data_IF_533776154289
#
_entry.id   IF_533776154289
#
_cell.length_a   1.000
_cell.length_b   1.000
_cell.length_c   1.000
_cell.angle_alpha   90.00
_cell.angle_beta   90.00
_cell.angle_gamma   90.00
#
_symmetry.space_group_name_H-M   'P 1'
#
loop_
_entity.id
_entity.type
_entity.pdbx_description
1 polymer ?
#
# COMPACT_ATOMS: atom_id res chain seq x y z
N UNK A 1 -3.57 -22.46 -10.48
CA UNK A 1 -3.28 -21.15 -9.43
C UNK A 1 -3.62 -21.69 -7.93
N UNK A 2 -3.81 -22.64 -7.67
CA UNK A 2 -4.12 -23.72 -6.89
C UNK A 2 -3.56 -24.66 -6.69
N UNK A 3 -2.88 -25.55 -5.43
CA UNK A 3 -2.50 -26.56 -5.87
C UNK A 3 -3.64 -28.12 -5.99
N UNK A 4 -3.33 -29.26 -6.41
CA UNK A 4 -4.06 -30.23 -6.81
C UNK A 4 -4.89 -30.37 -5.40
N UNK A 5 -4.34 -30.76 -3.63
CA UNK A 5 -4.82 -30.42 -2.85
C UNK A 5 -6.08 -29.73 -2.34
N UNK A 6 -6.03 -28.50 -2.77
CA UNK A 6 -7.07 -27.89 -2.41
C UNK A 6 -8.42 -27.06 -3.77
N UNK A 7 -7.80 -27.74 -4.79
CA UNK A 7 -8.81 -27.69 -5.98
C UNK A 7 -10.58 -28.44 -5.23
N UNK A 8 -10.19 -29.41 -5.28
CA UNK A 8 -11.62 -29.33 -4.82
C UNK A 8 -12.54 -28.65 -4.37
N UNK A 9 -12.04 -27.91 -3.26
CA UNK A 9 -12.61 -27.35 -2.01
C UNK A 9 -12.67 -25.96 -2.11
N UNK A 10 -12.49 -25.07 -3.72
CA UNK A 10 -12.45 -23.64 -3.99
C UNK A 10 -13.88 -23.72 -4.10
N UNK A 11 -14.18 -22.33 -4.05
CA UNK A 11 -15.81 -22.20 -4.10
C UNK A 11 -16.55 -22.18 -5.15
N UNK A 12 -17.86 -22.30 -5.40
CA UNK A 12 -18.44 -22.88 -7.03
C UNK A 12 -19.63 -21.44 -7.56
N UNK A 13 -19.63 -21.56 -8.45
CA UNK A 13 -19.28 -22.00 -9.53
C UNK A 13 -17.75 -21.69 -9.98
N UNK A 14 -17.17 -22.70 -10.59
CA UNK A 14 -15.76 -22.03 -11.53
C UNK A 14 -16.23 -21.97 -12.76
N UNK A 15 -15.14 -21.25 -13.72
CA UNK A 15 -15.34 -21.13 -15.09
C UNK A 15 -14.57 -22.29 -15.50
N UNK A 16 -14.88 -22.84 -16.66
CA UNK A 16 -14.19 -24.45 -16.88
C UNK A 16 -14.22 -24.13 -18.35
N UNK A 17 -12.81 -24.55 -18.96
CA UNK A 17 -12.86 -24.57 -20.17
C UNK A 17 -13.36 -25.76 -21.09
N UNK A 18 -13.81 -25.92 -22.02
CA UNK A 18 -14.56 -27.30 -22.97
C UNK A 18 -13.40 -27.06 -24.18
N UNK A 19 -13.21 -28.16 -24.67
CA UNK A 19 -12.94 -28.33 -26.25
C UNK A 19 -13.93 -29.43 -26.85
N UNK A 20 -14.61 -28.79 -27.40
CA UNK A 20 -15.57 -29.26 -28.58
C UNK A 20 -14.83 -29.76 -29.35
N UNK A 21 -15.10 -31.72 -29.75
CA UNK A 21 -14.30 -32.25 -30.20
C UNK A 21 -14.92 -32.21 -31.77
N UNK A 22 -15.74 -31.61 -32.32
CA UNK A 22 -16.03 -31.76 -33.41
C UNK A 22 -15.03 -30.41 -34.46
N UNK A 23 -13.71 -29.88 -33.75
CA UNK A 23 -13.18 -28.51 -34.77
C UNK A 23 -13.76 -27.10 -34.48
N UNK A 24 -15.00 -27.21 -33.15
CA UNK A 24 -14.86 -25.68 -32.98
C UNK A 24 -14.17 -25.44 -31.80
N UNK A 25 -13.81 -24.15 -31.89
CA UNK A 25 -12.96 -23.37 -30.60
C UNK A 25 -13.33 -23.57 -29.46
N UNK A 26 -12.69 -23.56 -28.38
CA UNK A 26 -12.90 -23.84 -27.21
C UNK A 26 -14.12 -22.63 -26.49
N UNK A 27 -15.27 -23.49 -25.63
CA UNK A 27 -16.19 -22.81 -24.92
C UNK A 27 -16.40 -22.90 -23.35
N UNK A 28 -16.42 -21.63 -22.79
CA UNK A 28 -16.13 -21.59 -21.13
C UNK A 28 -17.29 -21.74 -20.72
N UNK A 29 -17.36 -22.34 -19.90
CA UNK A 29 -18.86 -22.67 -18.79
C UNK A 29 -18.64 -22.69 -17.50
N UNK A 30 -19.70 -22.46 -16.65
CA UNK A 30 -19.80 -22.56 -15.12
C UNK A 30 -20.32 -23.65 -14.99
N UNK A 31 -18.79 -24.23 -14.02
CA UNK A 31 -19.45 -25.42 -13.49
C UNK A 31 -19.74 -25.19 -11.89
N UNK A 32 -20.95 -25.96 -11.60
CA UNK A 32 -21.77 -26.16 -10.10
C UNK A 32 -21.46 -27.32 -9.64
N UNK A 33 -20.69 -28.14 -10.47
CA UNK A 33 -21.24 -29.40 -10.04
C UNK A 33 -19.67 -29.81 -9.01
N UNK A 34 -19.50 -29.50 -7.75
CA UNK A 34 -18.29 -29.50 -7.28
C UNK A 34 -18.46 -29.79 -5.41
N UNK A 35 -18.80 -31.06 -5.40
CA UNK A 35 -19.39 -31.52 -4.12
C UNK A 35 -18.59 -31.58 -3.00
N UNK A 36 -17.73 -31.10 -3.12
CA UNK A 36 -16.50 -30.83 -1.77
C UNK A 36 -15.56 -29.72 -1.93
N UNK A 37 -16.67 -28.59 -2.32
CA UNK A 37 -16.50 -26.98 -2.84
C UNK A 37 -16.98 -27.01 -1.64
N UNK A 38 -16.19 -25.82 -1.04
CA UNK A 38 -16.55 -24.67 0.44
C UNK A 38 -18.35 -23.70 -0.11
N UNK A 39 -18.86 -23.91 -1.23
CA UNK A 39 -20.05 -23.24 -1.52
C UNK A 39 -19.46 -22.00 -2.48
N UNK A 40 -20.39 -20.98 -2.07
CA UNK A 40 -21.13 -19.87 -2.90
C UNK A 40 -20.26 -18.81 -1.93
N UNK A 41 -19.40 -17.87 -1.84
CA UNK A 41 -18.54 -16.95 -1.11
C UNK A 41 -19.16 -15.54 -1.39
N UNK A 42 -19.79 -15.71 -2.84
CA UNK A 42 -20.37 -14.42 -2.76
C UNK A 42 -21.51 -14.27 -4.33
N UNK A 43 -22.30 -13.07 -4.25
CA UNK A 43 -22.89 -13.19 -5.83
C UNK A 43 -22.55 -13.02 -6.93
N UNK A 44 -23.20 -13.69 -7.89
CA UNK A 44 -22.27 -13.54 -9.33
C UNK A 44 -21.08 -14.40 -9.63
N UNK A 45 -20.66 -14.30 -9.83
CA UNK A 45 -19.27 -14.21 -10.30
C UNK A 45 -17.95 -13.85 -9.47
N UNK A 46 -18.24 -12.55 -8.70
CA UNK A 46 -17.63 -11.70 -8.44
C UNK A 46 -17.74 -10.01 -9.30
N UNK A 47 -16.76 -8.86 -9.13
CA UNK A 47 -16.45 -7.56 -9.81
C UNK A 47 -16.30 -8.00 -11.46
N UNK A 48 -16.99 -8.53 -11.95
CA UNK A 48 -16.44 -8.64 -13.22
C UNK A 48 -15.43 -7.39 -14.19
N UNK A 49 -16.23 -6.29 -13.91
CA UNK A 49 -15.33 -5.15 -14.50
C UNK A 49 -13.83 -4.77 -13.59
N UNK A 50 -13.73 -5.53 -12.53
CA UNK A 50 -12.22 -5.41 -11.92
C UNK A 50 -11.57 -6.46 -12.31
N UNK A 51 -12.15 -7.92 -13.10
CA UNK A 51 -11.66 -8.69 -13.36
C UNK A 51 -10.76 -8.13 -14.99
N UNK A 52 -11.64 -7.55 -15.88
CA UNK A 52 -11.58 -7.02 -17.15
C UNK A 52 -10.12 -5.86 -17.44
N UNK A 53 -10.28 -5.06 -15.89
CA UNK A 53 -9.06 -4.63 -15.98
C UNK A 53 -7.47 -5.12 -15.61
N UNK A 54 -7.81 -6.03 -14.95
CA UNK A 54 -6.59 -7.14 -14.25
C UNK A 54 -5.94 -7.34 -15.71
N UNK A 55 -7.23 -8.14 -16.34
CA UNK A 55 -6.52 -8.95 -18.05
C UNK A 55 -6.46 -7.94 -18.76
N UNK A 56 -6.97 -6.68 -18.90
CA UNK A 56 -5.76 -5.71 -19.94
C UNK A 56 -4.71 -5.69 -19.39
N UNK A 57 -4.50 -5.31 -18.07
CA UNK A 57 -3.16 -4.74 -17.62
C UNK A 57 -1.76 -5.95 -17.83
N UNK A 58 -2.82 -7.30 -17.78
CA UNK A 58 -1.87 -8.08 -17.65
C UNK A 58 -1.36 -8.51 -19.68
N UNK A 59 -2.27 -8.35 -20.57
CA UNK A 59 -1.89 -8.58 -21.91
C UNK A 59 -1.66 -7.41 -22.39
N UNK A 60 -1.37 -5.65 -20.93
CA UNK A 60 -0.62 -4.84 -22.07
C UNK A 60 1.18 -5.14 -21.66
N UNK A 61 1.66 -5.61 -20.86
CA UNK A 61 2.43 -5.63 -20.07
C UNK A 61 3.51 -6.72 -21.02
N UNK A 62 2.34 -8.03 -20.17
CA UNK A 62 2.67 -9.66 -21.32
C UNK A 62 3.74 -10.08 -20.07
N UNK A 63 4.70 -11.12 -20.05
CA UNK A 63 5.21 -11.82 -19.30
C UNK A 63 6.59 -10.52 -18.84
N UNK A 64 7.30 -10.13 -19.88
CA UNK A 64 8.48 -9.49 -19.40
C UNK A 64 8.12 -8.18 -19.07
N UNK A 65 6.73 -7.34 -19.26
CA UNK A 65 6.70 -6.02 -18.88
C UNK A 65 6.30 -6.36 -17.16
N UNK A 66 5.49 -7.76 -16.81
CA UNK A 66 5.40 -7.89 -15.48
C UNK A 66 6.41 -8.36 -14.72
N UNK A 67 7.50 -8.75 -15.18
CA UNK A 67 8.74 -8.98 -14.67
C UNK A 67 9.48 -7.72 -14.54
N UNK A 68 9.65 -6.50 -15.37
CA UNK A 68 10.35 -5.40 -15.37
C UNK A 68 9.52 -4.73 -14.39
N UNK A 69 8.07 -4.39 -14.31
CA UNK A 69 7.37 -3.92 -13.45
C UNK A 69 7.69 -4.64 -11.77
N UNK A 70 7.57 -5.89 -11.55
CA UNK A 70 8.07 -6.61 -10.55
C UNK A 70 9.49 -6.23 -9.55
N UNK A 71 10.43 -6.00 -11.09
CA UNK A 71 12.14 -5.83 -10.63
C UNK A 71 12.39 -4.19 -10.22
N UNK A 72 11.37 -3.39 -11.23
CA UNK A 72 11.40 -1.99 -10.55
C UNK A 72 10.41 -1.48 -9.18
N UNK A 73 9.46 -2.17 -8.73
CA UNK A 73 9.11 -1.94 -7.91
C UNK A 73 10.11 -2.31 -6.44
N UNK A 74 10.59 -3.62 -6.69
CA UNK A 74 11.95 -3.39 -5.95
C UNK A 74 12.92 -2.96 -5.94
N UNK A 75 13.76 -2.23 -7.01
CA UNK A 75 14.07 -1.14 -7.03
C UNK A 75 13.74 0.41 -6.44
N UNK A 76 13.20 0.67 -7.16
CA UNK A 76 12.38 2.10 -6.26
C UNK A 76 12.37 1.67 -5.12
N UNK A 77 12.12 0.73 -4.44
CA UNK A 77 12.12 0.95 -2.89
C UNK A 77 13.62 0.73 -2.33
N UNK A 78 14.29 -0.19 -2.48
CA UNK A 78 15.90 -0.02 -2.12
C UNK A 78 16.44 1.29 -2.41
N UNK A 79 15.92 1.51 -3.37
CA UNK A 79 16.84 3.19 -3.57
C UNK A 79 16.21 4.03 -2.68
N UNK A 80 14.61 3.97 -2.33
CA UNK A 80 14.29 5.16 -1.77
C UNK A 80 14.67 4.95 -0.47
N UNK A 81 14.77 4.03 0.16
CA UNK A 81 15.32 3.14 1.38
C UNK A 81 17.00 3.66 1.78
N UNK A 82 17.62 3.57 0.35
CA UNK A 82 19.12 4.10 0.91
C UNK A 82 18.91 5.56 1.01
N UNK A 83 18.63 6.24 0.04
CA UNK A 83 18.27 7.43 0.14
C UNK A 83 18.00 8.00 1.65
N UNK A 84 16.54 7.70 2.20
CA UNK A 84 16.08 7.79 3.26
C UNK A 84 17.29 7.90 4.35
N UNK A 85 17.53 6.71 4.52
CA UNK A 85 18.80 6.19 5.21
C UNK A 85 19.92 7.29 5.36
N UNK A 86 20.23 8.42 3.93
CA UNK A 86 21.22 9.03 4.33
C UNK A 86 20.64 10.15 4.71
N UNK A 87 19.40 10.60 3.77
CA UNK A 87 18.83 11.98 4.56
C UNK A 87 18.35 12.63 5.72
N UNK A 88 18.10 11.32 6.36
CA UNK A 88 17.17 11.12 7.01
C UNK A 88 17.12 10.39 8.34
N UNK A 89 18.56 9.41 8.42
CA UNK A 89 18.92 7.92 8.86
C UNK A 89 18.88 8.12 10.38
N UNK A 90 19.21 9.98 10.66
CA UNK A 90 19.79 9.94 12.42
C UNK A 90 18.13 10.08 13.18
N UNK A 91 17.31 10.63 12.64
CA UNK A 91 15.47 10.58 13.04
C UNK A 91 15.12 9.24 12.64
N UNK A 92 15.05 8.90 11.41
CA UNK A 92 14.33 8.09 10.59
C UNK A 92 15.15 6.43 10.11
N UNK A 93 15.74 5.79 11.10
CA UNK A 93 16.67 4.79 10.42
C UNK A 93 15.93 3.51 9.45
N UNK A 94 16.59 2.98 8.85
CA UNK A 94 15.48 1.34 8.54
C UNK A 94 14.94 0.79 9.52
N UNK A 95 14.03 0.08 9.87
CA UNK A 95 13.53 -0.56 11.01
C UNK A 95 14.06 -1.87 10.93
N UNK A 96 15.12 -2.39 9.66
CA UNK A 96 15.64 -3.55 9.33
C UNK A 96 17.09 -3.26 8.57
N UNK A 97 18.29 -3.98 8.97
CA UNK A 97 19.35 -3.13 7.95
C UNK A 97 19.62 -4.93 6.99
N UNK A 98 18.68 -4.55 6.05
CA UNK A 98 18.94 -5.37 5.06
C UNK A 98 18.04 -5.08 3.27
N UNK A 99 18.17 -5.53 2.39
CA UNK A 99 17.69 -4.91 1.54
C UNK A 99 16.04 -6.08 1.24
N UNK A 100 15.32 -5.05 0.96
CA UNK A 100 13.75 -5.36 1.36
C UNK A 100 13.06 -5.85 -0.70
N UNK A 101 11.81 -5.92 -0.17
CA UNK A 101 10.88 -5.92 -1.57
C UNK A 101 10.57 -4.98 -2.29
N UNK A 102 9.52 -5.15 -2.19
CA UNK A 102 8.95 -3.51 -2.83
C UNK A 102 8.47 -2.86 -1.90
N UNK A 103 8.45 -3.31 -0.76
CA UNK A 103 8.46 -1.61 0.90
C UNK A 103 9.00 -2.20 1.71
N UNK A 104 9.50 -1.06 2.06
CA UNK A 104 10.28 -1.04 3.35
C UNK A 104 9.61 -0.26 4.87
N UNK A 105 9.94 -0.62 5.93
CA UNK A 105 9.57 0.15 7.07
C UNK A 105 10.85 0.99 7.98
N UNK A 106 10.95 2.62 8.14
CA UNK A 106 11.43 2.79 9.29
C UNK A 106 11.09 2.77 10.04
N UNK A 107 11.65 2.94 11.42
CA UNK A 107 11.01 3.57 12.94
C UNK A 107 11.27 5.08 13.20
N UNK A 108 10.38 5.70 13.76
CA UNK A 108 10.42 6.87 14.29
C UNK A 108 10.28 6.93 15.61
N UNK A 109 11.12 5.97 16.12
CA UNK A 109 11.46 5.81 17.80
C UNK A 109 12.32 6.98 17.92
N UNK A 110 13.70 7.25 17.11
CA UNK A 110 14.72 8.43 17.55
C UNK A 110 13.92 9.49 17.18
N UNK A 111 13.27 9.95 16.20
CA UNK A 111 12.47 11.00 15.93
C UNK A 111 11.93 11.41 16.52
N UNK A 112 11.10 10.77 17.57
CA UNK A 112 10.50 11.32 18.56
C UNK A 112 10.93 11.52 19.87
N UNK A 113 11.94 10.52 20.28
CA UNK A 113 12.65 11.04 21.32
C UNK A 113 14.12 12.70 21.09
N UNK A 114 14.21 12.33 19.77
CA UNK A 114 15.05 13.40 19.30
C UNK A 114 14.22 14.62 19.19
N UNK A 115 13.20 15.34 18.37
CA UNK A 115 12.63 15.92 17.77
C UNK A 115 10.81 16.04 18.58
N UNK A 116 10.55 14.88 19.48
CA UNK A 116 9.57 15.34 20.28
C UNK A 116 7.70 15.51 19.11
N UNK A 117 8.34 14.86 18.23
CA UNK A 117 7.24 14.55 17.06
C UNK A 117 6.85 13.46 16.98
N UNK A 118 5.73 13.08 16.82
CA UNK A 118 5.21 11.36 16.10
C UNK A 118 5.28 11.10 15.00
N UNK A 119 5.17 10.00 14.54
CA UNK A 119 4.90 9.42 13.23
C UNK A 119 3.98 10.06 12.40
N UNK A 120 2.21 10.35 13.31
CA UNK A 120 1.47 11.11 13.21
C UNK A 120 2.32 12.52 12.41
N UNK A 121 2.76 13.07 13.31
CA UNK A 121 2.92 14.23 13.35
C UNK A 121 3.78 14.52 11.60
N UNK A 122 4.63 13.98 11.29
CA UNK A 122 5.01 13.73 10.13
C UNK A 122 4.68 13.60 9.27
N UNK A 123 3.70 13.23 9.39
CA UNK A 123 2.66 12.18 7.89
C UNK A 123 1.77 13.09 8.15
N UNK A 124 1.11 14.08 8.92
CA UNK A 124 0.34 15.44 8.67
C UNK A 124 1.21 16.41 8.06
N UNK A 125 2.33 16.63 8.31
CA UNK A 125 2.81 17.87 7.83
C UNK A 125 3.33 17.65 6.30
N UNK A 126 4.24 15.54 6.16
CA UNK A 126 3.49 15.73 4.65
C UNK A 126 2.50 16.40 3.23
N UNK A 127 1.26 15.82 4.15
CA UNK A 127 0.34 16.99 3.06
C UNK A 127 0.46 18.26 2.77
N UNK A 128 1.15 18.77 3.86
CA UNK A 128 1.66 20.85 3.29
C UNK A 128 2.05 20.90 2.03
N UNK A 129 3.20 19.51 1.98
CA UNK A 129 4.09 19.66 0.64
C UNK A 129 3.58 18.49 -0.61
N UNK A 130 2.46 18.39 -0.11
CA UNK A 130 1.58 17.79 -1.86
C UNK A 130 1.64 15.94 -1.44
N UNK A 131 2.32 15.38 -0.50
CA UNK A 131 2.31 14.45 -0.46
C UNK A 131 1.12 13.39 0.44
N UNK A 132 1.00 12.69 -0.01
CA UNK A 132 0.02 11.57 1.00
C UNK A 132 0.90 10.82 1.38
N UNK A 133 0.58 10.77 3.10
CA UNK A 133 1.36 10.00 4.01
C UNK A 133 1.70 8.60 3.33
N UNK A 134 2.83 7.53 3.51
CA UNK A 134 2.83 6.11 3.42
C UNK A 134 2.04 6.04 4.73
N UNK A 135 2.05 4.36 4.95
CA UNK A 135 1.34 3.67 6.17
C UNK A 135 1.49 3.93 7.04
N UNK A 136 1.15 4.57 8.66
CA UNK A 136 1.71 4.71 9.85
C UNK A 136 1.13 3.71 10.69
N UNK A 137 2.00 3.54 11.66
CA UNK A 137 1.61 2.41 12.76
C UNK A 137 1.55 0.98 12.41
N UNK A 138 1.96 1.04 11.27
CA UNK A 138 2.17 -0.73 10.77
C UNK A 138 3.13 -0.84 10.04
N UNK A 139 3.98 -2.38 10.22
CA UNK A 139 3.65 -3.47 11.17
C UNK A 139 3.75 -2.93 12.64
N UNK A 140 2.60 -3.91 13.68
CA UNK A 140 2.72 -3.26 15.07
C UNK A 140 3.60 -3.03 16.03
N UNK A 141 5.06 -3.89 15.68
CA UNK A 141 6.00 -4.11 15.71
C UNK A 141 7.30 -3.56 15.98
N UNK A 142 7.27 -2.25 14.94
CA UNK A 142 8.05 -1.29 14.66
C UNK A 142 7.09 -0.03 15.62
N UNK A 143 8.41 0.46 16.80
CA UNK A 143 7.59 1.79 17.01
C UNK A 143 7.67 2.83 16.55
N UNK A 144 6.60 3.90 16.32
CA UNK A 144 6.64 4.94 15.74
C UNK A 144 6.27 4.23 14.18
N UNK A 145 5.93 3.33 13.64
CA UNK A 145 6.13 3.00 11.98
C UNK A 145 5.72 3.42 11.13
N UNK A 146 6.61 3.63 10.12
CA UNK A 146 6.38 4.37 8.91
C UNK A 146 6.71 3.33 7.47
N UNK A 147 5.62 2.46 7.36
CA UNK A 147 5.93 1.47 5.88
C UNK A 147 5.51 2.16 4.38
N UNK A 148 6.48 2.44 3.92
CA UNK A 148 6.69 2.81 2.69
C UNK A 148 6.91 2.09 1.11
N UNK A 149 5.85 2.05 0.67
CA UNK A 149 5.68 1.00 -0.89
C UNK A 149 5.49 2.58 -2.04
N UNK A 150 6.42 2.44 -3.04
CA UNK A 150 6.90 3.79 -3.74
C UNK A 150 5.98 2.87 -5.31
N UNK A 151 6.18 1.02 -5.25
CA UNK A 151 5.86 0.57 -6.76
C UNK A 151 6.73 1.16 -7.37
N UNK A 152 6.28 0.50 -9.06
CA UNK A 152 6.97 0.55 -10.21
C UNK A 152 6.71 2.38 -10.94
N UNK A 153 5.63 2.49 -11.14
CA UNK A 153 5.11 3.87 -11.91
C UNK A 153 5.51 5.06 -11.37
N UNK A 154 6.20 5.20 -10.07
CA UNK A 154 6.98 6.49 -9.41
C UNK A 154 8.39 6.80 -10.33
N UNK A 155 8.36 7.82 -10.46
CA UNK A 155 10.07 8.44 -11.08
C UNK A 155 10.57 8.44 -10.32
N UNK A 156 12.47 8.18 -10.63
CA UNK A 156 13.22 8.63 -9.67
C UNK A 156 12.89 10.10 -8.80
N UNK A 157 12.82 11.10 -9.88
CA UNK A 157 12.63 12.89 -9.39
C UNK A 157 11.56 12.75 -8.39
N UNK A 158 10.42 11.67 -8.55
CA UNK A 158 9.38 11.50 -6.93
C UNK A 158 9.78 10.86 -6.30
N UNK A 159 10.42 10.08 -6.10
CA UNK A 159 11.12 9.49 -4.49
C UNK A 159 12.23 10.33 -4.47
N UNK A 160 13.25 10.95 -4.93
CA UNK A 160 14.25 12.01 -4.56
C UNK A 160 13.34 13.15 -3.73
N UNK A 161 12.55 14.07 -4.50
CA UNK A 161 11.50 15.09 -3.94
C UNK A 161 10.82 13.88 -2.61
N UNK A 162 10.14 13.19 -2.59
CA UNK A 162 9.85 12.69 -0.87
C UNK A 162 10.61 12.61 -0.22
N UNK A 163 11.97 12.11 -0.17
CA UNK A 163 12.81 11.86 0.61
C UNK A 163 14.00 13.53 0.49
N UNK A 164 13.98 14.24 0.03
CA UNK A 164 14.46 15.63 0.40
C UNK A 164 13.15 16.22 1.30
N UNK A 165 11.52 16.04 1.08
CA UNK A 165 10.68 16.38 2.07
C UNK A 165 10.69 16.26 2.96
N UNK A 166 10.66 14.65 3.37
CA UNK A 166 10.87 14.16 4.71
C UNK A 166 12.38 14.71 5.55
N UNK A 167 13.29 14.96 4.93
CA UNK A 167 14.75 15.56 5.63
C UNK A 167 14.56 17.00 5.72
N UNK A 168 13.53 17.90 5.00
CA UNK A 168 12.94 19.37 5.20
C UNK A 168 12.52 19.03 6.27
N UNK A 169 11.29 18.52 6.78
CA UNK A 169 10.42 18.68 7.58
C UNK A 169 11.24 18.14 8.99
N UNK A 170 12.01 17.36 8.95
CA UNK A 170 13.03 16.97 10.34
C UNK A 170 13.23 18.03 10.17
N UNK A 171 14.51 18.67 9.48
CA UNK A 171 14.76 19.96 9.88
C UNK A 171 14.21 21.43 10.07
N UNK A 172 12.84 21.28 9.79
CA UNK A 172 12.11 22.30 10.41
C UNK A 172 11.72 21.70 11.86
N UNK A 173 11.56 20.58 11.89
CA UNK A 173 10.97 20.33 13.28
C UNK A 173 11.82 20.34 14.87
N UNK A 174 13.37 20.04 14.00
CA UNK A 174 14.23 20.52 14.97
C UNK A 174 14.61 21.62 15.27
N UNK A 175 14.11 22.61 14.52
CA UNK A 175 13.88 24.39 14.84
C UNK A 175 12.55 24.76 15.50
N UNK A 176 11.48 24.11 14.94
CA UNK A 176 10.06 24.33 15.53
C UNK A 176 9.22 23.19 16.00
N UNK A 177 9.47 22.31 16.85
CA UNK A 177 8.44 20.56 16.70
C UNK A 177 7.05 21.12 16.36
N UNK A 178 6.18 22.19 16.85
CA UNK A 178 5.10 22.79 16.50
C UNK A 178 4.85 22.67 15.16
N UNK A 179 5.32 23.44 14.28
CA UNK A 179 5.27 23.48 13.13
C UNK A 179 5.25 21.86 12.26
N UNK A 180 5.01 21.13 12.67
CA UNK A 180 4.81 19.61 12.38
C UNK A 180 3.71 19.08 13.04
N UNK A 181 3.50 19.60 14.45
CA UNK A 181 2.27 18.91 15.25
C UNK A 181 0.86 19.68 15.39
N UNK A 182 1.16 20.73 14.57
CA UNK A 182 -0.33 21.68 14.45
C UNK A 182 -0.66 21.74 12.68
N UNK A 183 0.40 20.72 12.17
CA UNK A 183 0.35 20.24 10.54
C UNK A 183 -1.31 19.34 10.61
N UNK A 184 -1.75 19.75 9.31
CA UNK A 184 -1.40 20.24 8.38
C UNK A 184 -2.00 22.15 8.48
N UNK A 185 -1.77 22.83 7.53
CA UNK A 185 -1.66 24.17 7.27
C UNK A 185 -2.76 24.31 6.17
N UNK A 186 -2.73 23.88 4.82
CA UNK A 186 -2.70 23.94 3.37
C UNK A 186 -4.50 23.22 2.95
N UNK A 187 -4.40 22.14 3.39
CA UNK A 187 -5.62 21.32 3.10
C UNK A 187 -6.89 22.34 3.18
N UNK A 188 -7.99 21.77 2.97
CA UNK A 188 -8.98 22.53 3.08
C UNK A 188 -9.73 22.45 4.62
N UNK A 189 -9.20 21.37 5.49
CA UNK A 189 -9.51 21.39 6.97
C UNK A 189 -8.14 20.98 7.62
N UNK A 190 -8.23 20.94 9.10
CA UNK A 190 -7.21 20.88 9.63
C UNK A 190 -7.75 19.28 10.32
N UNK A 191 -6.57 19.03 11.80
CA UNK A 191 -6.71 17.60 12.18
C UNK A 191 -8.19 18.10 12.71
N UNK A 192 -8.71 16.77 12.99
CA UNK A 192 -10.43 16.50 12.70
C UNK A 192 -10.26 16.32 14.77
N UNK A 193 -11.45 15.99 15.67
CA UNK A 193 -11.37 16.11 16.99
C UNK A 193 -12.10 14.63 16.42
N UNK A 194 -10.93 13.62 16.05
CA UNK A 194 -11.04 12.08 16.65
C UNK A 194 -12.03 11.67 17.85
N UNK A 195 -11.50 12.29 18.96
CA UNK A 195 -11.88 11.86 20.12
C UNK A 195 -13.70 12.03 20.24
N UNK A 196 -13.92 13.21 19.72
CA UNK A 196 -15.33 14.11 19.61
C UNK A 196 -15.64 13.13 18.91
N UNK A 197 -15.79 12.72 17.62
CA UNK A 197 -16.39 12.10 16.76
C UNK A 197 -16.54 10.61 17.13
N UNK A 198 -15.46 9.97 17.62
CA UNK A 198 -16.07 8.26 18.73
C UNK A 198 -16.84 8.71 19.85
N UNK A 199 -17.00 9.59 20.17
CA UNK A 199 -17.67 9.87 21.80
C UNK A 199 -19.36 10.32 21.86
N UNK A 200 -19.35 10.92 20.20
CA UNK A 200 -21.01 11.94 19.57
C UNK A 200 -20.38 11.52 18.18
N UNK A 201 -20.86 10.24 17.69
CA UNK A 201 -21.12 9.90 16.12
C UNK A 201 -22.51 10.88 15.71
N UNK A 202 -21.95 11.65 14.84
CA UNK A 202 -23.48 12.44 14.33
C UNK A 202 -23.43 11.54 12.66
N UNK A 203 -24.00 10.12 12.93
CA UNK A 203 -24.31 9.23 11.73
C UNK A 203 -25.83 9.46 10.94
N UNK A 204 -26.22 9.45 10.08
CA UNK A 204 -27.20 9.44 9.70
C UNK A 204 -28.42 8.00 9.69
N UNK A 205 -27.72 6.78 10.12
CA UNK A 205 -28.39 5.80 10.59
C UNK A 205 -27.97 5.26 12.21
N UNK A 206 -29.00 5.25 13.08
CA UNK A 206 -28.31 4.86 14.25
C UNK A 206 -27.56 3.51 13.67
N UNK A 207 -26.48 2.94 15.06
CA UNK A 207 -26.33 1.77 14.87
C UNK A 207 -26.99 0.86 15.46
#
# INVERSE_FOLDING_TARGET
AVSERIEPFIPRPQVVRREPGNGAGPTYELDYDRPRSIGRLRGFQGNFGVFVRSYAYILSLGSDGLQEASETAVLNANYLMARLAETAGEHLPPAYDRTCMHEFVLTGGPMKRALGIRTLDLAKRLLDYGFHPPTVYFPLLVEEALLIEPTETETRETLDAFADVVAEILAEAAQDPDAARSAPYTTPVRRLDEAGAAKRPVIRQAL
#
